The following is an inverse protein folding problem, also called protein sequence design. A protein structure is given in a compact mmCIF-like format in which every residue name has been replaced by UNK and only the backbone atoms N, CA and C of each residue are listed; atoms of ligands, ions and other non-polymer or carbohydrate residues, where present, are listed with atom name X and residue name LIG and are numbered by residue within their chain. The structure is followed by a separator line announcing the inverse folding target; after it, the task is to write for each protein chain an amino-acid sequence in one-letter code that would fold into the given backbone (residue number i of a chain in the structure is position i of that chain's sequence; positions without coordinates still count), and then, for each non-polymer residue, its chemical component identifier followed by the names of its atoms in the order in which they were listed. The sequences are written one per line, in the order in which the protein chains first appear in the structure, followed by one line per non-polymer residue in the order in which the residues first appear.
data_IF_203421504253
#
_entry.id   IF_203421504253
#
_cell.length_a   1.000
_cell.length_b   1.000
_cell.length_c   1.000
_cell.angle_alpha   90.00
_cell.angle_beta   90.00
_cell.angle_gamma   90.00
#
_symmetry.space_group_name_H-M   'P 1'
#
loop_
_entity.id
_entity.type
_entity.pdbx_description
1 polymer ?
#
# COMPACT_ATOMS: atom_id res chain seq x y z
N UNK A 1 10.88 28.16 31.48
CA UNK A 1 11.28 27.06 31.73
C UNK A 1 10.96 26.07 30.59
N UNK A 2 10.58 26.92 29.29
CA UNK A 2 9.55 26.66 28.11
C UNK A 2 11.17 26.52 26.97
N UNK A 3 12.09 27.17 26.64
CA UNK A 3 12.74 27.20 25.68
C UNK A 3 13.54 25.79 25.69
N UNK A 4 14.13 25.21 27.10
CA UNK A 4 14.95 23.85 26.75
C UNK A 4 14.72 22.67 26.25
N UNK A 5 13.16 22.41 27.11
CA UNK A 5 12.05 21.29 26.44
C UNK A 5 12.11 21.50 25.13
N UNK A 6 11.86 22.69 24.35
CA UNK A 6 11.37 22.93 22.89
C UNK A 6 12.78 22.33 22.36
N UNK A 7 14.14 22.82 22.63
CA UNK A 7 15.13 22.62 22.33
C UNK A 7 15.65 20.80 22.15
N UNK A 8 15.21 20.08 22.93
CA UNK A 8 15.40 18.82 23.74
C UNK A 8 14.49 17.89 22.78
N UNK A 9 13.37 18.31 22.55
CA UNK A 9 12.50 17.82 21.42
C UNK A 9 12.81 18.36 19.94
N UNK A 10 13.00 18.88 19.78
CA UNK A 10 14.05 19.24 18.29
C UNK A 10 14.92 18.47 17.46
N UNK A 11 15.94 18.32 18.78
CA UNK A 11 17.33 17.15 18.90
C UNK A 11 16.47 15.81 18.43
N UNK A 12 15.58 15.81 19.66
CA UNK A 12 15.13 13.96 19.39
C UNK A 12 14.44 13.50 18.00
N UNK A 13 13.08 14.58 17.49
CA UNK A 13 12.81 14.60 16.12
C UNK A 13 13.64 14.99 14.67
N UNK A 14 15.01 15.69 15.14
CA UNK A 14 15.90 15.75 14.21
C UNK A 14 16.70 13.73 14.09
N UNK A 15 16.97 13.59 15.24
CA UNK A 15 17.58 11.99 15.53
C UNK A 15 16.81 11.13 14.80
N UNK A 16 15.39 11.35 14.76
CA UNK A 16 14.56 10.60 14.45
C UNK A 16 14.28 10.74 12.55
N UNK A 17 14.27 12.06 12.31
CA UNK A 17 14.57 12.10 10.34
C UNK A 17 15.68 11.56 9.89
N UNK A 18 16.90 11.88 10.33
CA UNK A 18 18.14 11.61 10.36
C UNK A 18 17.93 9.75 10.09
N UNK A 19 17.67 9.02 11.34
CA UNK A 19 17.49 7.58 11.11
C UNK A 19 16.40 6.83 10.14
N UNK A 20 15.54 7.93 9.66
CA UNK A 20 14.07 7.23 9.19
C UNK A 20 15.00 7.49 7.64
N UNK A 21 15.84 8.64 6.84
CA UNK A 21 16.10 8.91 6.13
C UNK A 21 17.18 7.76 5.97
N UNK A 22 18.18 7.81 6.66
CA UNK A 22 18.87 6.70 5.96
C UNK A 22 18.09 5.27 5.95
N UNK A 23 17.51 4.82 6.40
CA UNK A 23 16.91 3.24 5.68
C UNK A 23 15.72 3.72 4.77
N UNK A 24 15.24 5.08 4.35
CA UNK A 24 14.76 5.09 3.51
C UNK A 24 15.49 4.78 2.32
N UNK A 25 17.05 5.87 2.70
CA UNK A 25 18.10 5.79 1.37
C UNK A 25 18.38 4.88 0.94
N UNK A 26 18.87 3.98 2.40
CA UNK A 26 19.58 2.53 1.91
C UNK A 26 18.46 1.84 1.27
N UNK A 27 17.59 1.90 1.44
CA UNK A 27 16.14 1.08 1.02
C UNK A 27 15.88 0.93 -0.49
N UNK A 28 16.02 2.54 -0.83
CA UNK A 28 15.62 2.92 -1.94
C UNK A 28 17.20 2.41 -2.72
N UNK A 29 18.46 2.37 -2.02
CA UNK A 29 19.73 1.76 -2.95
C UNK A 29 19.37 0.55 -3.62
N UNK A 30 19.26 -0.25 -2.41
CA UNK A 30 19.00 -2.09 -2.62
C UNK A 30 18.04 -2.22 -3.20
N UNK A 31 16.40 -1.12 -3.76
CA UNK A 31 15.71 -1.13 -4.96
C UNK A 31 16.00 -1.14 -6.35
N UNK A 32 16.79 0.13 -6.39
CA UNK A 32 17.44 0.64 -7.09
C UNK A 32 18.38 -0.62 -8.19
N UNK A 33 19.27 -0.98 -6.95
CA UNK A 33 20.24 -2.41 -7.36
C UNK A 33 19.42 -3.07 -7.94
N UNK A 34 18.35 -3.71 -7.49
CA UNK A 34 17.86 -4.82 -7.55
C UNK A 34 16.96 -4.76 -9.24
N UNK A 35 16.46 -3.60 -9.45
CA UNK A 35 15.75 -3.25 -10.48
C UNK A 35 17.21 -2.99 -11.52
N UNK A 36 17.80 -2.52 -11.57
CA UNK A 36 19.47 -2.59 -12.29
C UNK A 36 19.82 -3.80 -13.17
N UNK A 37 19.56 -4.76 -12.11
CA UNK A 37 20.12 -6.26 -12.30
C UNK A 37 18.91 -6.86 -13.18
N UNK A 38 17.79 -6.62 -12.60
CA UNK A 38 16.90 -7.31 -13.27
C UNK A 38 16.48 -6.49 -14.87
N UNK A 39 17.11 -5.08 -15.26
CA UNK A 39 17.23 -4.81 -16.91
C UNK A 39 17.70 -4.91 -17.32
N UNK A 40 19.58 -5.12 -16.33
CA UNK A 40 20.44 -5.59 -17.41
C UNK A 40 20.51 -7.64 -17.67
N UNK A 41 19.94 -8.01 -16.70
CA UNK A 41 19.39 -9.71 -17.38
C UNK A 41 18.34 -10.07 -18.37
N UNK A 42 17.02 -8.45 -18.27
CA UNK A 42 16.53 -8.74 -19.58
C UNK A 42 16.86 -8.54 -20.67
N UNK A 43 17.81 -7.13 -20.89
CA UNK A 43 18.71 -7.02 -22.24
C UNK A 43 20.09 -7.89 -22.51
N UNK A 44 20.40 -8.97 -21.33
CA UNK A 44 21.48 -9.75 -21.67
C UNK A 44 20.23 -11.03 -23.05
N UNK A 45 19.07 -11.33 -22.28
CA UNK A 45 18.35 -12.41 -22.89
C UNK A 45 17.93 -11.50 -24.16
N UNK A 46 17.93 -10.12 -24.23
CA UNK A 46 17.26 -10.29 -25.47
C UNK A 46 18.15 -10.02 -26.96
N UNK A 47 19.06 -9.65 -26.15
CA UNK A 47 20.49 -9.37 -26.95
C UNK A 47 20.96 -11.13 -27.61
N UNK A 48 20.87 -12.03 -26.41
CA UNK A 48 21.12 -13.02 -26.82
C UNK A 48 20.41 -13.71 -27.96
N UNK A 49 19.01 -13.02 -28.33
CA UNK A 49 18.10 -13.38 -29.04
C UNK A 49 18.05 -12.81 -30.66
N UNK A 50 18.98 -11.94 -30.60
CA UNK A 50 19.58 -11.00 -31.40
C UNK A 50 18.41 -9.57 -31.96
N UNK A 51 18.07 -8.95 -30.70
CA UNK A 51 16.86 -8.13 -30.77
C UNK A 51 18.21 -6.96 -30.57
N UNK A 52 17.57 -5.88 -31.89
CA UNK A 52 18.68 -4.52 -31.38
C UNK A 52 18.32 -3.68 -30.34
N UNK A 53 16.74 -3.81 -29.62
CA UNK A 53 16.30 -2.77 -28.95
C UNK A 53 15.55 -3.46 -28.18
N UNK A 54 16.04 -3.54 -26.54
CA UNK A 54 15.61 -4.14 -26.10
C UNK A 54 13.90 -3.72 -25.70
N UNK A 55 12.84 -4.10 -25.07
CA UNK A 55 11.51 -3.58 -24.60
C UNK A 55 11.68 -2.83 -23.76
N UNK A 56 12.81 -3.15 -22.58
CA UNK A 56 13.35 -2.69 -21.70
C UNK A 56 13.53 -1.27 -21.88
N UNK A 57 13.86 -0.47 -22.94
CA UNK A 57 14.99 0.63 -23.06
C UNK A 57 13.59 1.70 -22.87
N UNK A 58 12.92 1.39 -23.36
CA UNK A 58 11.53 2.17 -23.19
C UNK A 58 11.11 2.72 -22.09
N UNK A 59 11.68 2.37 -21.03
CA UNK A 59 11.35 2.74 -19.48
C UNK A 59 12.50 3.40 -18.56
N UNK A 60 11.40 4.81 -19.03
CA UNK A 60 11.89 6.08 -18.53
C UNK A 60 11.87 5.71 -16.80
N UNK A 61 12.61 6.03 -15.86
CA UNK A 61 12.46 6.08 -14.31
C UNK A 61 11.39 7.02 -13.82
N UNK A 62 11.01 8.01 -14.68
CA UNK A 62 9.94 8.53 -14.75
C UNK A 62 8.36 8.43 -14.85
N UNK A 63 8.59 7.06 -15.45
CA UNK A 63 7.23 6.65 -16.39
C UNK A 63 6.12 5.38 -15.30
N UNK A 64 6.97 5.30 -13.98
CA UNK A 64 6.38 4.02 -13.20
C UNK A 64 5.57 5.08 -12.02
N UNK A 65 4.60 6.31 -12.37
CA UNK A 65 3.96 7.01 -11.53
C UNK A 65 2.45 7.65 -12.06
N UNK A 66 2.26 7.51 -13.46
CA UNK A 66 1.05 7.68 -13.92
C UNK A 66 0.06 6.34 -14.43
N UNK A 67 -1.37 5.86 -14.32
CA UNK A 67 -2.23 4.96 -14.55
C UNK A 67 -2.22 4.90 -16.30
N UNK A 68 -1.62 5.87 -16.85
CA UNK A 68 -2.03 5.67 -18.58
C UNK A 68 -0.53 4.82 -18.90
N UNK A 69 0.48 4.88 -18.21
CA UNK A 69 1.92 4.72 -18.88
C UNK A 69 1.45 3.16 -18.31
N UNK A 70 1.28 2.85 -17.30
CA UNK A 70 1.14 1.28 -16.45
C UNK A 70 0.17 0.54 -17.73
N UNK A 71 -0.53 1.00 -18.69
CA UNK A 71 -1.26 0.04 -19.43
C UNK A 71 0.03 -0.13 -20.78
N UNK A 72 1.13 0.65 -21.16
CA UNK A 72 2.19 0.89 -21.75
C UNK A 72 2.96 0.41 -21.52
N UNK A 73 3.24 -0.06 -20.53
CA UNK A 73 4.23 -0.46 -19.49
C UNK A 73 3.98 -2.15 -19.52
N UNK A 74 2.79 -2.56 -19.29
CA UNK A 74 2.23 -3.65 -18.95
C UNK A 74 2.75 -4.98 -20.03
N UNK A 75 3.20 -4.71 -21.39
CA UNK A 75 3.70 -5.71 -22.48
C UNK A 75 5.35 -5.96 -22.27
N UNK A 76 5.93 -4.44 -21.42
CA UNK A 76 6.87 -4.55 -21.15
C UNK A 76 6.93 -5.77 -19.81
N UNK A 77 6.52 -5.71 -19.13
CA UNK A 77 6.54 -6.10 -17.56
C UNK A 77 6.22 -7.25 -17.77
N UNK A 78 4.83 -8.00 -18.81
CA UNK A 78 4.94 -9.43 -18.96
C UNK A 78 5.92 -9.84 -19.87
N UNK A 79 7.21 -9.52 -20.41
CA UNK A 79 7.77 -9.86 -20.83
C UNK A 79 9.15 -9.77 -20.09
N UNK A 80 8.99 -8.64 -19.33
CA UNK A 80 10.50 -8.95 -18.15
C UNK A 80 9.98 -10.19 -17.10
N UNK A 81 8.50 -10.56 -16.64
CA UNK A 81 8.45 -11.22 -16.32
C UNK A 81 8.44 -12.65 -16.78
N UNK A 82 8.65 -13.02 -18.29
CA UNK A 82 8.40 -13.85 -18.74
C UNK A 82 9.59 -14.43 -18.95
N UNK A 83 10.53 -13.86 -19.18
CA UNK A 83 11.92 -13.62 -19.26
C UNK A 83 13.23 -13.92 -18.14
N UNK A 84 12.30 -13.22 -16.77
CA UNK A 84 13.35 -13.78 -15.71
C UNK A 84 12.00 -13.66 -14.45
N UNK A 85 11.05 -14.54 -14.32
CA UNK A 85 10.37 -14.62 -13.18
C UNK A 85 10.57 -14.44 -12.19
N UNK A 86 11.64 -15.21 -11.43
CA UNK A 86 11.83 -15.47 -10.19
C UNK A 86 12.31 -13.38 -9.55
N UNK A 87 13.39 -13.37 -10.49
CA UNK A 87 13.82 -11.96 -10.16
C UNK A 87 12.76 -10.79 -10.25
N UNK A 88 12.05 -10.35 -11.31
CA UNK A 88 10.65 -9.77 -11.59
C UNK A 88 9.98 -9.93 -10.44
N UNK A 89 9.64 -11.02 -9.63
CA UNK A 89 8.68 -11.16 -8.52
C UNK A 89 9.28 -10.56 -7.65
N UNK A 90 10.47 -10.64 -7.50
CA UNK A 90 11.42 -10.43 -6.27
C UNK A 90 11.28 -8.57 -6.18
N UNK A 91 11.36 -8.12 -7.25
CA UNK A 91 11.75 -7.12 -7.48
C UNK A 91 10.40 -5.57 -7.26
N UNK A 92 9.17 -6.88 -8.02
CA UNK A 92 7.84 -6.69 -7.29
C UNK A 92 7.24 -6.41 -6.21
N UNK A 93 7.46 -7.10 -5.33
CA UNK A 93 7.53 -7.32 -3.79
C UNK A 93 8.52 -6.23 -2.95
N UNK A 94 9.52 -6.19 -3.27
CA UNK A 94 10.14 -4.84 -2.94
C UNK A 94 9.86 -3.65 -3.08
N UNK A 95 9.49 -3.49 -4.01
CA UNK A 95 8.72 -2.37 -4.32
C UNK A 95 7.73 -1.95 -3.69
N UNK A 96 6.54 -3.39 -3.79
CA UNK A 96 5.35 -3.31 -2.45
C UNK A 96 5.59 -3.12 -1.47
N UNK A 97 6.65 -3.85 -0.39
CA UNK A 97 6.81 -4.19 0.42
C UNK A 97 7.51 -2.47 0.88
N UNK A 98 8.21 -1.71 0.55
CA UNK A 98 8.98 -0.45 0.53
C UNK A 98 8.17 0.51 0.25
N UNK A 99 7.18 0.65 -0.63
CA UNK A 99 5.69 2.02 -0.42
C UNK A 99 4.88 1.33 0.79
N UNK A 100 4.51 0.28 0.97
CA UNK A 100 3.88 0.07 2.32
C UNK A 100 4.23 0.31 3.57
N UNK A 101 6.20 -0.04 3.78
CA UNK A 101 6.44 0.24 4.76
C UNK A 101 6.59 1.79 4.96
N UNK A 102 6.90 2.38 4.14
CA UNK A 102 6.89 3.82 4.20
C UNK A 102 5.21 4.53 4.16
N UNK A 103 4.64 3.92 4.27
CA UNK A 103 3.26 4.46 4.02
C UNK A 103 2.97 5.50 2.68
N UNK A 104 4.03 5.61 1.72
CA UNK A 104 3.73 5.86 0.20
C UNK A 104 2.58 5.43 -0.56
N UNK A 105 1.82 6.32 -1.04
CA UNK A 105 0.30 6.14 -1.32
C UNK A 105 0.65 5.76 -2.79
N UNK A 106 -0.60 5.18 -3.55
CA UNK A 106 -0.26 4.32 -4.44
C UNK A 106 0.17 2.68 -4.45
N UNK A 107 -0.14 1.91 -3.63
CA UNK A 107 -0.12 0.29 -3.31
C UNK A 107 -1.26 -0.36 -4.15
N UNK A 108 -2.77 0.58 -4.21
CA UNK A 108 -3.45 0.26 -5.15
C UNK A 108 -3.31 -0.24 -6.56
N UNK A 109 -2.11 0.55 -7.13
CA UNK A 109 -1.53 0.79 -8.56
C UNK A 109 -0.60 -0.75 -8.47
N UNK A 110 0.11 -1.26 -7.22
CA UNK A 110 0.63 -2.42 -7.51
C UNK A 110 -0.28 -3.48 -7.39
N UNK A 111 -1.53 -3.81 -6.76
CA UNK A 111 -2.49 -4.89 -6.70
C UNK A 111 -3.00 -4.47 -8.34
N UNK A 112 -3.91 -3.65 -8.96
CA UNK A 112 -3.92 -3.49 -9.97
C UNK A 112 -3.42 -4.01 -10.85
N UNK A 113 -1.92 -4.04 -11.17
CA UNK A 113 -0.68 -4.21 -11.96
C UNK A 113 -0.34 -6.09 -11.65
N UNK A 114 -0.58 -6.21 -10.25
CA UNK A 114 -0.31 -7.63 -10.29
C UNK A 114 -1.54 -8.74 -10.89
N UNK A 115 -2.54 -8.42 -10.67
CA UNK A 115 -3.60 -8.34 -11.56
C UNK A 115 -3.57 -8.76 -12.81
N UNK A 116 -2.82 -8.11 -13.51
CA UNK A 116 -2.85 -7.70 -15.01
C UNK A 116 -2.13 -8.59 -15.81
N UNK A 117 -0.81 -8.78 -15.24
CA UNK A 117 0.00 -9.55 -15.18
C UNK A 117 0.48 -11.00 -14.88
N UNK A 118 -0.26 -11.18 -14.12
CA UNK A 118 -0.43 -12.90 -12.91
C UNK A 118 -1.94 -13.17 -13.15
N UNK A 119 -1.93 -14.40 -13.31
CA UNK A 119 -3.32 -15.25 -12.83
C UNK A 119 -3.66 -14.40 -11.63
N UNK A 120 -4.95 -14.27 -11.28
CA UNK A 120 -6.06 -13.72 -10.43
C UNK A 120 -5.50 -14.96 -9.22
N UNK A 121 -5.78 -15.93 -9.09
CA UNK A 121 -5.72 -16.75 -7.94
C UNK A 121 -4.26 -17.16 -7.49
N UNK A 122 -3.10 -16.58 -7.89
CA UNK A 122 -1.91 -16.39 -7.63
C UNK A 122 -1.65 -15.15 -7.37
N UNK A 123 -2.13 -13.76 -7.82
CA UNK A 123 -2.12 -12.46 -7.53
C UNK A 123 -2.40 -11.97 -6.13
N UNK A 124 -3.83 -12.31 -6.22
CA UNK A 124 -4.72 -12.35 -4.75
C UNK A 124 -3.77 -12.76 -3.97
N UNK A 125 -3.50 -14.09 -3.58
CA UNK A 125 -3.20 -14.41 -2.11
C UNK A 125 -1.50 -13.50 -2.03
N UNK A 126 -0.55 -13.39 -3.46
CA UNK A 126 0.25 -13.29 -2.74
C UNK A 126 0.27 -11.51 -2.88
N UNK A 127 -0.67 -10.54 -3.28
CA UNK A 127 -0.75 -9.32 -2.65
C UNK A 127 -1.07 -9.26 -0.84
N UNK A 128 -2.23 -10.16 -0.59
CA UNK A 128 -1.70 -9.94 0.47
C UNK A 128 -1.37 -10.00 1.69
N UNK A 129 -0.16 -11.84 1.25
CA UNK A 129 0.85 -11.34 1.84
C UNK A 129 1.61 -10.01 1.93
N UNK A 130 1.89 -9.77 1.03
CA UNK A 130 2.95 -8.87 0.46
C UNK A 130 2.19 -7.46 1.62
N UNK A 131 0.69 -7.15 1.18
CA UNK A 131 -0.23 -6.37 2.26
C UNK A 131 0.40 -6.40 3.59
N UNK A 132 0.13 -7.57 4.20
CA UNK A 132 0.67 -7.43 5.71
C UNK A 132 2.02 -7.51 6.15
N UNK A 133 2.60 -8.20 5.09
CA UNK A 133 4.09 -8.20 5.20
C UNK A 133 4.71 -6.67 5.52
N UNK A 134 4.37 -6.01 4.45
CA UNK A 134 4.76 -4.44 4.08
C UNK A 134 3.88 -3.44 5.51
N UNK A 135 2.64 -3.69 5.44
CA UNK A 135 1.92 -3.32 7.67
C UNK A 135 2.34 -3.43 8.22
N UNK A 136 3.13 -4.89 8.39
CA UNK A 136 4.10 -5.06 9.58
C UNK A 136 5.73 -4.67 9.61
N UNK A 137 6.18 -4.25 8.79
CA UNK A 137 7.05 -3.75 8.58
C UNK A 137 7.01 -1.84 9.09
N UNK A 138 5.84 -1.35 8.66
CA UNK A 138 5.44 -0.37 8.40
C UNK A 138 5.28 0.09 10.45
N UNK A 139 4.37 -1.29 10.89
CA UNK A 139 4.11 -1.12 12.37
C UNK A 139 5.55 -1.12 13.19
N UNK A 140 6.41 -1.88 12.74
CA UNK A 140 7.86 -2.08 13.26
C UNK A 140 8.93 -0.93 13.40
N UNK A 141 8.68 -0.68 12.20
CA UNK A 141 9.89 0.96 11.53
C UNK A 141 8.97 2.19 12.87
N UNK A 142 7.62 2.49 12.76
CA UNK A 142 6.96 3.23 13.99
C UNK A 142 7.30 2.78 14.83
N UNK A 143 7.09 1.43 15.67
CA UNK A 143 7.63 1.22 16.85
C UNK A 143 9.08 1.56 17.07
N UNK A 144 9.78 1.07 16.58
CA UNK A 144 11.77 1.16 16.68
C UNK A 144 12.20 2.82 16.50
N UNK A 145 11.90 3.26 15.81
CA UNK A 145 11.87 4.31 15.44
C UNK A 145 11.74 5.66 16.03
N UNK A 146 10.07 5.76 16.12
CA UNK A 146 9.11 6.83 16.88
C UNK A 146 9.58 6.25 18.49
N UNK A 147 9.41 7.98 18.79
CA UNK A 147 9.24 7.67 20.72
C UNK A 147 7.84 8.20 21.04
N UNK A 148 7.63 7.61 22.86
CA UNK A 148 6.09 8.04 23.08
C UNK A 148 6.18 9.37 23.38
N UNK A 149 7.15 10.23 23.13
CA UNK A 149 7.41 11.61 23.47
C UNK A 149 7.32 12.54 22.20
N UNK A 150 7.24 11.75 20.70
CA UNK A 150 7.67 12.46 19.52
C UNK A 150 6.04 11.83 18.78
N UNK A 151 5.53 10.71 19.77
CA UNK A 151 3.88 10.80 19.17
C UNK A 151 2.72 11.41 19.62
N UNK A 152 3.26 11.03 21.06
CA UNK A 152 2.16 12.08 21.95
C UNK A 152 2.08 13.92 20.86
N UNK A 153 3.31 14.16 21.40
CA UNK A 153 3.98 15.99 20.70
C UNK A 153 3.00 16.19 19.28
N UNK A 154 2.92 15.13 18.43
CA UNK A 154 2.39 15.08 17.26
C UNK A 154 1.06 14.82 17.70
N UNK A 155 0.51 13.84 18.03
CA UNK A 155 -1.30 13.57 17.80
C UNK A 155 -1.72 14.51 18.50
N UNK A 156 -0.82 15.03 19.84
CA UNK A 156 -1.69 16.19 20.50
C UNK A 156 -1.83 17.20 19.55
N UNK A 157 -0.73 17.70 18.41
CA UNK A 157 -0.95 18.74 17.41
C UNK A 157 -1.92 18.61 16.11
N UNK A 158 -2.28 16.77 15.97
CA UNK A 158 -2.66 16.92 15.12
C UNK A 158 -4.48 16.51 15.30
N UNK A 159 -4.63 15.97 16.56
CA UNK A 159 -5.88 15.28 17.13
C UNK A 159 -5.81 15.57 18.67
N UNK A 160 -5.97 17.19 19.03
CA UNK A 160 -5.76 17.10 20.87
C UNK A 160 -7.26 16.63 21.61
N UNK A 161 -6.36 15.88 22.35
CA UNK A 161 -7.42 14.79 23.37
C UNK A 161 -7.84 13.52 23.25
N UNK A 162 -7.42 13.07 21.52
CA UNK A 162 -8.25 11.79 21.12
C UNK A 162 -6.98 10.52 21.37
N UNK A 163 -6.22 10.96 21.57
CA UNK A 163 -5.14 9.67 21.67
C UNK A 163 -5.77 8.65 23.09
N UNK A 164 -5.48 9.71 24.26
CA UNK A 164 -6.44 8.79 25.36
C UNK A 164 -7.52 7.80 24.99
N UNK A 165 -8.92 9.12 24.56
CA UNK A 165 -9.36 8.29 24.43
C UNK A 165 -9.84 6.98 23.27
N UNK A 166 -8.50 6.69 22.42
CA UNK A 166 -8.94 6.05 21.82
C UNK A 166 -8.00 4.99 22.24
N UNK A 167 -6.88 5.25 23.08
CA UNK A 167 -6.15 4.00 23.75
C UNK A 167 -7.11 3.59 25.05
N UNK A 168 -8.54 4.14 25.63
CA UNK A 168 -8.99 3.82 26.52
C UNK A 168 -10.10 2.94 25.56
N UNK A 169 -10.77 3.04 24.40
CA UNK A 169 -11.46 2.42 23.37
C UNK A 169 -10.85 1.38 23.31
N UNK A 170 -9.34 0.85 23.15
CA UNK A 170 -9.03 -0.06 22.35
C UNK A 170 -8.74 -1.30 23.27
N UNK A 171 -8.47 -0.99 25.15
CA UNK A 171 -8.05 -1.37 25.88
C UNK A 171 -9.38 -1.82 26.49
N UNK A 172 -10.63 -1.22 26.19
CA UNK A 172 -11.78 -1.88 26.77
C UNK A 172 -12.61 -2.90 25.66
N UNK A 173 -11.78 -2.88 24.36
CA UNK A 173 -12.28 -3.90 23.24
C UNK A 173 -11.41 -5.01 23.31
N UNK A 174 -10.14 -4.66 24.26
CA UNK A 174 -9.03 -5.59 24.49
C UNK A 174 -9.84 -6.28 25.46
N UNK A 175 -10.23 -5.90 26.66
CA UNK A 175 -10.95 -6.70 27.86
C UNK A 175 -11.82 -7.34 27.81
N UNK A 176 -12.74 -7.19 26.74
CA UNK A 176 -14.31 -7.81 26.28
C UNK A 176 -13.34 -8.95 25.23
N UNK A 177 -12.11 -8.97 24.54
CA UNK A 177 -12.09 -9.89 23.44
C UNK A 177 -12.42 -9.69 22.25
N UNK A 178 -12.94 -8.29 22.01
CA UNK A 178 -13.02 -7.64 20.76
C UNK A 178 -12.24 -7.15 19.50
N UNK A 179 -11.09 -7.11 20.24
CA UNK A 179 -10.16 -6.10 19.87
C UNK A 179 -9.59 -6.39 18.35
N UNK A 180 -9.68 -7.56 18.06
CA UNK A 180 -9.38 -8.13 16.62
C UNK A 180 -11.10 -7.61 15.57
N UNK A 181 -12.10 -7.95 16.34
CA UNK A 181 -13.29 -7.17 15.34
C UNK A 181 -13.30 -5.91 15.06
N UNK A 182 -13.02 -5.27 15.87
CA UNK A 182 -12.59 -3.49 15.94
C UNK A 182 -11.80 -3.44 14.95
N UNK A 183 -10.34 -3.98 14.87
CA UNK A 183 -9.39 -3.67 13.72
C UNK A 183 -10.03 -4.44 12.75
N UNK A 184 -10.82 -5.19 12.43
CA UNK A 184 -11.16 -5.90 10.93
C UNK A 184 -12.16 -4.68 10.21
N UNK A 185 -13.31 -4.64 11.43
CA UNK A 185 -13.87 -3.50 11.43
C UNK A 185 -13.51 -1.85 10.56
N UNK A 186 -12.43 -1.45 11.06
CA UNK A 186 -11.50 -0.20 10.97
C UNK A 186 -10.84 -0.61 9.40
N UNK A 187 -10.37 -1.40 9.64
CA UNK A 187 -10.07 -1.66 8.12
C UNK A 187 -11.08 -2.13 6.62
N UNK A 188 -11.99 -2.39 6.93
CA UNK A 188 -12.99 -2.71 5.74
C UNK A 188 -13.59 -1.27 5.84
N UNK A 189 -13.84 -0.22 6.63
CA UNK A 189 -14.55 0.89 6.89
C UNK A 189 -13.74 1.95 5.72
N UNK A 190 -13.99 2.71 4.48
CA UNK A 190 -13.44 3.08 3.41
C UNK A 190 -12.76 4.52 3.75
N UNK A 191 -12.83 5.43 5.03
CA UNK A 191 -12.83 6.22 5.27
C UNK A 191 -11.23 5.80 6.22
N UNK A 192 -11.35 4.94 6.77
CA UNK A 192 -9.96 5.07 7.66
C UNK A 192 -8.58 4.99 7.26
N UNK A 193 -8.01 5.56 7.37
CA UNK A 193 -6.51 5.39 6.18
C UNK A 193 -5.75 4.40 7.42
N UNK A 194 -5.11 3.07 6.11
CA UNK A 194 -4.67 2.46 6.44
C UNK A 194 -3.40 2.64 7.13
N UNK A 195 -2.56 3.07 6.44
CA UNK A 195 -1.34 3.95 6.32
C UNK A 195 -1.19 4.05 8.11
N UNK A 196 -2.01 5.27 8.92
CA UNK A 196 -2.58 5.69 9.94
C UNK A 196 -2.53 4.43 10.91
N UNK A 197 -3.31 3.70 10.64
CA UNK A 197 -3.57 2.18 11.80
C UNK A 197 -2.36 1.65 11.95
N UNK A 198 -1.24 1.47 10.87
CA UNK A 198 -0.06 1.17 11.03
C UNK A 198 0.77 1.51 11.46
N UNK A 199 0.82 2.89 11.59
CA UNK A 199 2.16 3.77 12.27
C UNK A 199 0.84 3.63 13.64
N UNK A 200 0.23 3.92 14.16
CA UNK A 200 -0.45 4.25 15.25
C UNK A 200 -0.50 3.20 16.18
N UNK A 201 -0.79 1.38 15.53
CA UNK A 201 -1.14 0.82 15.95
C UNK A 201 -0.33 0.36 17.15
N UNK A 202 1.03 0.14 17.27
CA UNK A 202 2.30 0.36 18.40
C UNK A 202 2.08 0.92 19.41
N UNK A 203 1.22 2.14 19.06
CA UNK A 203 1.17 3.42 19.89
C UNK A 203 0.38 3.31 20.86
N UNK A 204 -1.11 2.34 19.99
CA UNK A 204 -2.00 1.97 20.81
C UNK A 204 -2.01 0.50 22.06
N UNK A 205 -0.51 0.35 21.90
CA UNK A 205 -0.08 -1.09 22.51
C UNK A 205 -1.16 -2.22 21.81
N UNK A 206 -1.33 -2.00 20.47
CA UNK A 206 -1.86 -3.33 19.57
C UNK A 206 -1.16 -4.31 19.62
N UNK A 207 -1.07 -5.26 20.13
CA UNK A 207 0.30 -6.26 19.88
C UNK A 207 -0.08 -7.12 18.38
N UNK A 208 1.64 -6.85 17.62
CA UNK A 208 1.82 -7.34 16.23
C UNK A 208 0.93 -8.83 15.93
N UNK A 209 0.48 -9.81 17.02
CA UNK A 209 -0.43 -10.87 16.31
C UNK A 209 -1.84 -10.88 16.20
N UNK A 210 -2.25 -10.12 16.71
CA UNK A 210 -3.41 -9.25 16.68
C UNK A 210 -3.54 -8.35 15.16
N UNK A 211 -2.74 -7.16 15.13
CA UNK A 211 -2.16 -6.56 14.18
C UNK A 211 -2.28 -7.37 12.51
N UNK A 212 -1.40 -7.87 12.49
CA UNK A 212 -0.88 -8.83 11.28
C UNK A 212 -1.90 -9.76 10.37
N UNK A 213 -2.71 -10.53 11.12
CA UNK A 213 -3.81 -11.17 10.95
C UNK A 213 -5.42 -9.90 10.60
N UNK A 214 -5.08 -8.94 11.39
CA UNK A 214 -6.65 -7.86 11.18
C UNK A 214 -6.08 -7.52 9.44
N UNK A 215 -4.60 -6.90 9.41
CA UNK A 215 -4.37 -6.42 8.02
C UNK A 215 -4.45 -7.69 6.93
N UNK A 216 -4.27 -8.72 6.74
CA UNK A 216 -4.16 -9.70 5.63
C UNK A 216 -5.96 -9.83 5.86
N UNK A 217 -6.92 -10.01 6.51
CA UNK A 217 -8.38 -10.41 6.27
C UNK A 217 -8.95 -8.90 6.19
N UNK A 218 -8.86 -7.93 7.03
CA UNK A 218 -9.49 -6.48 6.62
C UNK A 218 -9.29 -6.06 5.27
N UNK A 219 -8.22 -6.53 4.96
CA UNK A 219 -7.97 -5.94 3.33
C UNK A 219 -8.70 -6.97 2.14
N UNK A 220 -8.86 -8.39 2.30
CA UNK A 220 -9.00 -9.22 1.57
C UNK A 220 -10.15 -8.28 0.66
N UNK A 221 -11.31 -7.63 0.84
CA UNK A 221 -12.51 -7.07 -0.13
C UNK A 221 -11.23 -6.51 -0.79
N UNK A 222 -10.28 -5.15 -0.58
CA UNK A 222 -9.72 -4.63 -0.89
C UNK A 222 -9.17 -4.93 -2.09
N UNK A 223 -8.31 -5.53 -1.64
CA UNK A 223 -7.19 -6.71 -2.48
C UNK A 223 -7.77 -7.08 -3.81
N UNK A 224 -9.17 -7.84 -3.52
CA UNK A 224 -9.74 -8.63 -4.23
C UNK A 224 -9.96 -7.78 -5.48
N UNK A 225 -10.98 -6.38 -4.81
CA UNK A 225 -11.30 -4.96 -5.85
C UNK A 225 -10.19 -4.90 -7.10
N UNK A 226 -9.25 -4.50 -6.03
CA UNK A 226 -7.81 -4.04 -7.16
C UNK A 226 -7.09 -5.01 -8.00
N UNK A 227 -6.93 -6.29 -7.29
CA UNK A 227 -6.89 -7.12 -8.23
C UNK A 227 -7.50 -7.60 -9.37
N UNK A 228 -8.63 -7.55 -9.32
CA UNK A 228 -10.10 -7.97 -10.70
C UNK A 228 -9.69 -6.96 -11.30
N UNK A 229 -9.39 -5.64 -10.96
CA UNK A 229 -9.88 -4.18 -11.82
C UNK A 229 -8.49 -4.43 -12.92
N UNK A 230 -7.34 -5.08 -12.09
CA UNK A 230 -6.35 -5.27 -13.10
C UNK A 230 -6.44 -6.10 -14.16
N UNK A 231 -6.84 -7.88 -13.53
CA UNK A 231 -7.31 -8.63 -14.47
C UNK A 231 -8.15 -8.24 -15.84
N UNK A 232 -9.25 -7.66 -14.76
CA UNK A 232 -9.99 -6.78 -16.32
C UNK A 232 -9.50 -5.83 -17.34
N UNK A 233 -8.46 -4.95 -17.03
CA UNK A 233 -7.52 -4.44 -17.18
C UNK A 233 -7.19 -4.98 -18.99
N UNK A 234 -6.69 -6.21 -18.61
CA UNK A 234 -5.88 -6.71 -18.78
C UNK A 234 -6.74 -7.43 -19.82
N UNK A 235 -8.36 -8.17 -20.13
CA UNK A 235 -9.12 -8.30 -21.14
C UNK A 235 -9.95 -7.41 -21.79
N UNK A 236 -9.88 -6.29 -21.27
CA UNK A 236 -10.52 -5.28 -22.05
C UNK A 236 -9.31 -4.67 -23.78
N UNK A 237 -8.52 -5.24 -24.13
CA UNK A 237 -7.83 -5.35 -25.33
C UNK A 237 -8.41 -6.21 -26.02
N UNK A 238 -9.81 -7.01 -25.75
CA UNK A 238 -10.38 -7.62 -27.02
C UNK A 238 -11.94 -7.16 -26.74
N UNK A 239 -11.84 -6.15 -28.38
CA UNK A 239 -13.32 -5.71 -27.95
C UNK A 239 -14.61 -6.49 -28.20
N UNK A 240 -14.27 -7.99 -28.24
CA UNK A 240 -15.11 -8.76 -28.31
C UNK A 240 -16.11 -9.68 -27.30
N UNK A 241 -14.83 -9.09 -26.30
CA UNK A 241 -14.98 -10.07 -24.67
C UNK A 241 -15.56 -8.85 -23.79
N UNK A 242 -16.10 -7.40 -24.24
CA UNK A 242 -16.60 -6.47 -23.11
C UNK A 242 -18.02 -6.51 -23.64
N UNK A 243 -18.50 -7.60 -24.43
CA UNK A 243 -19.98 -7.88 -24.15
C UNK A 243 -20.85 -9.05 -23.39
N UNK A 244 -19.07 -9.99 -22.87
CA UNK A 244 -19.46 -10.80 -21.94
C UNK A 244 -20.37 -10.14 -20.50
N UNK A 245 -21.41 -10.95 -20.48
CA UNK A 245 -22.13 -10.66 -19.61
C UNK A 245 -21.23 -10.68 -17.99
N UNK A 246 -20.40 -11.69 -18.13
CA UNK A 246 -19.63 -11.44 -16.71
C UNK A 246 -18.53 -10.27 -16.55
N UNK A 247 -18.15 -9.79 -17.44
CA UNK A 247 -17.25 -8.57 -17.85
C UNK A 247 -17.76 -7.66 -17.57
N UNK A 248 -19.40 -7.22 -17.61
CA UNK A 248 -20.00 -6.41 -17.67
C UNK A 248 -20.71 -6.54 -16.13
N UNK A 249 -20.87 -7.83 -15.31
CA UNK A 249 -21.17 -7.78 -13.95
C UNK A 249 -19.71 -7.22 -12.97
N UNK A 250 -18.60 -7.38 -13.64
CA UNK A 250 -17.31 -6.94 -12.78
C UNK A 250 -17.45 -5.63 -12.70
N UNK A 251 -17.63 -4.54 -14.20
CA UNK A 251 -17.46 -3.63 -14.24
C UNK A 251 -18.33 -2.81 -13.43
N UNK A 252 -19.72 -3.00 -13.12
CA UNK A 252 -20.74 -2.43 -12.65
C UNK A 252 -20.21 -2.39 -11.36
N UNK A 253 -19.76 -3.89 -10.46
CA UNK A 253 -19.06 -3.93 -9.08
C UNK A 253 -18.03 -3.08 -8.83
N UNK A 254 -17.14 -2.35 -10.06
CA UNK A 254 -15.93 -2.42 -9.86
C UNK A 254 -16.18 -0.75 -9.66
N UNK A 255 -17.60 -0.02 -10.70
CA UNK A 255 -18.36 1.47 -10.64
C UNK A 255 -18.72 1.68 -9.17
N UNK A 256 -19.75 0.37 -8.85
CA UNK A 256 -20.31 0.80 -7.49
C UNK A 256 -19.39 0.91 -6.58
N UNK A 257 -18.34 0.01 -6.77
CA UNK A 257 -17.19 0.55 -5.49
C UNK A 257 -16.13 1.59 -5.70
N UNK A 258 -16.15 2.62 -6.60
CA UNK A 258 -15.84 3.59 -7.30
C UNK A 258 -16.20 4.76 -6.59
N UNK A 259 -17.93 4.34 -6.91
CA UNK A 259 -18.97 5.40 -6.40
C UNK A 259 -19.08 5.66 -4.61
N UNK A 260 -19.03 4.27 -4.12
CA UNK A 260 -19.31 4.43 -2.87
C UNK A 260 -18.97 5.47 -1.97
N UNK A 261 -17.75 5.58 -1.97
CA UNK A 261 -16.81 6.60 -1.51
C UNK A 261 -16.75 8.04 -1.47
N UNK A 262 -17.63 8.45 -2.92
CA UNK A 262 -18.25 10.03 -3.33
C UNK A 262 -19.80 10.38 -2.44
N UNK A 263 -20.52 8.97 -2.69
CA UNK A 263 -22.25 8.87 -2.02
C UNK A 263 -21.74 9.04 -0.43
N UNK A 264 -20.59 8.49 0.04
CA UNK A 264 -20.87 8.65 1.27
C UNK A 264 -20.52 10.00 1.81
N UNK A 265 -19.16 10.27 0.83
CA UNK A 265 -18.91 11.92 0.97
C UNK A 265 -19.82 13.04 1.46
N UNK A 266 -20.64 12.81 -0.13
CA UNK A 266 -21.64 13.91 -0.02
C UNK A 266 -22.65 13.79 0.74
N UNK A 267 -23.16 12.58 1.34
CA UNK A 267 -24.03 12.52 2.46
C UNK A 267 -23.47 12.97 4.15
N UNK A 268 -22.40 12.68 4.12
CA UNK A 268 -21.63 13.42 5.06
C UNK A 268 -21.72 15.10 5.20
N UNK A 269 -21.41 15.13 4.03
CA UNK A 269 -21.37 16.80 3.83
C UNK A 269 -23.02 17.59 3.81
N UNK A 270 -23.99 17.09 3.27
CA UNK A 270 -25.49 17.19 3.31
C UNK A 270 -26.00 17.17 4.78
N UNK A 271 -25.58 16.44 5.70
CA UNK A 271 -25.88 15.96 7.12
C UNK A 271 -25.34 16.92 7.87
N UNK A 272 -24.00 17.72 7.39
CA UNK A 272 -23.35 18.83 8.49
C UNK A 272 -24.11 20.00 7.78
N UNK A 273 -24.31 20.63 6.74
CA UNK A 273 -25.26 21.13 5.96
C UNK A 273 -27.08 21.43 6.39
N UNK A 274 -27.22 20.25 7.23
CA UNK A 274 -28.94 20.24 7.66
C UNK A 274 -28.40 20.64 9.27
N UNK A 275 -27.83 20.60 9.88
CA UNK A 275 -27.47 20.89 11.24
C UNK A 275 -27.15 22.28 11.70
N UNK A 276 -26.53 22.87 10.47
CA UNK A 276 -26.33 24.64 10.65
C UNK A 276 -27.32 24.94 10.28
#
# INVERSE_FOLDING_TARGET
MTGALKRIKGGRVLVLVAKLSVIFTSALGLLLALGAILVHRVREHDAALGLTTSKVDSLSLRSLASFEELTRSHDTFVHVFAVQFPLALTFYASIYVFKQTFAIPGSAMLNVLAGAFLPSLLAFPLVCVLTSCGASCCYLLSKRLASEAIVHSLSEQLLPGKLDILRSKIENARAQGQLLFVLLFLRIFPFTPNWFLNLASPWLSIPLKLFAPSVGLGLLPYNLITVQAGAMLSSLRNPSELLDLRTMGWLALLAIGMLLPIVLKNRAKTQILKKE
#
